data_IF_673856063051
#
_entry.id   IF_673856063051
#
_cell.length_a   1.000
_cell.length_b   1.000
_cell.length_c   1.000
_cell.angle_alpha   90.00
_cell.angle_beta   90.00
_cell.angle_gamma   90.00
#
_symmetry.space_group_name_H-M   'P 1'
#
loop_
_entity.id
_entity.type
_entity.pdbx_description
1 polymer ?
#
# COMPACT_ATOMS: atom_id res chain seq x y z
N UNK A 1 71.03 -12.36 19.19
CA UNK A 1 70.57 -12.20 17.44
C UNK A 1 69.31 -11.66 17.10
N UNK A 2 69.69 -11.02 16.35
CA UNK A 2 68.77 -9.33 16.08
C UNK A 2 67.41 -10.86 15.17
N UNK A 3 66.03 -10.21 15.66
CA UNK A 3 65.09 -9.70 14.91
C UNK A 3 64.18 -9.31 15.79
N UNK A 4 63.64 -8.14 14.96
CA UNK A 4 62.52 -6.54 14.61
C UNK A 4 61.54 -6.96 14.22
N UNK A 5 60.47 -7.20 14.64
CA UNK A 5 59.40 -6.57 14.24
C UNK A 5 58.17 -6.17 14.96
N UNK A 6 58.00 -4.33 14.91
CA UNK A 6 57.11 -3.78 15.32
C UNK A 6 55.89 -4.34 14.79
N UNK A 7 54.44 -4.25 15.58
CA UNK A 7 53.20 -3.99 14.99
C UNK A 7 52.41 -3.32 16.53
N UNK A 8 52.88 -1.90 16.49
CA UNK A 8 51.77 -0.96 16.40
C UNK A 8 50.05 -1.29 16.71
N UNK A 9 50.28 -0.84 18.25
CA UNK A 9 48.85 -0.73 19.21
C UNK A 9 47.35 0.19 18.28
N UNK A 10 46.34 0.06 18.54
CA UNK A 10 44.88 1.14 18.38
C UNK A 10 44.27 0.88 19.97
N UNK A 11 44.44 1.75 20.70
CA UNK A 11 43.73 1.84 21.81
C UNK A 11 42.46 3.02 21.18
N UNK A 12 41.21 2.44 20.89
CA UNK A 12 39.99 2.97 20.13
C UNK A 12 39.36 3.21 21.95
N UNK A 13 39.54 4.33 21.97
CA UNK A 13 38.49 5.21 23.06
C UNK A 13 36.87 5.26 22.39
N UNK A 14 35.98 4.59 22.94
CA UNK A 14 34.83 4.50 22.83
C UNK A 14 33.97 5.94 23.36
N UNK A 15 34.74 7.42 21.78
CA UNK A 15 34.21 8.63 22.35
C UNK A 15 32.42 8.42 22.46
N UNK A 16 32.15 8.16 23.71
CA UNK A 16 30.47 8.28 23.52
C UNK A 16 30.03 9.85 23.65
N UNK A 17 29.88 10.12 22.07
CA UNK A 17 29.08 11.44 21.48
C UNK A 17 27.74 11.38 21.57
N UNK A 18 27.06 11.67 22.76
CA UNK A 18 26.02 12.12 23.15
C UNK A 18 25.65 13.20 21.65
N UNK A 19 24.55 12.86 20.59
CA UNK A 19 23.81 13.74 20.04
C UNK A 19 22.13 13.12 20.75
N UNK A 20 21.54 13.75 21.75
CA UNK A 20 19.85 13.51 21.84
C UNK A 20 19.52 14.06 20.05
N UNK A 21 19.11 13.02 20.25
CA UNK A 21 18.02 13.09 18.62
C UNK A 21 16.96 13.87 19.43
N UNK A 22 17.29 14.96 19.08
CA UNK A 22 15.92 15.74 19.17
C UNK A 22 14.66 15.39 18.05
N UNK A 23 13.57 14.68 18.98
CA UNK A 23 12.82 14.28 18.67
C UNK A 23 11.85 14.78 17.85
N UNK A 24 12.11 14.92 16.48
CA UNK A 24 11.41 16.10 15.20
C UNK A 24 9.82 15.11 15.37
N UNK A 25 9.31 15.85 16.21
CA UNK A 25 7.73 16.33 16.72
C UNK A 25 7.52 16.32 15.29
N UNK A 26 7.02 15.20 14.22
CA UNK A 26 6.69 14.94 13.16
C UNK A 26 5.05 15.05 13.75
N UNK A 27 4.85 16.67 13.52
CA UNK A 27 3.83 17.06 13.04
C UNK A 27 2.99 16.50 12.25
N UNK A 28 1.95 15.44 12.78
CA UNK A 28 0.81 14.61 11.84
C UNK A 28 0.07 15.93 11.50
N UNK A 29 0.31 16.63 10.91
CA UNK A 29 -0.62 17.31 10.16
C UNK A 29 -0.87 16.36 8.65
N UNK A 30 -1.51 15.84 8.52
CA UNK A 30 -2.80 14.96 8.31
C UNK A 30 -2.90 15.81 6.58
N UNK A 31 -1.74 16.50 5.82
CA UNK A 31 -2.26 17.17 4.61
C UNK A 31 -2.98 16.35 3.95
N UNK A 32 -4.26 16.93 3.55
CA UNK A 32 -5.30 16.57 2.83
C UNK A 32 -4.20 15.42 1.36
N UNK A 33 -4.94 14.42 1.18
CA UNK A 33 -4.51 14.11 -0.66
C UNK A 33 -4.98 14.25 -1.75
N UNK A 34 -3.79 14.79 -2.24
CA UNK A 34 -4.49 15.58 -3.93
C UNK A 34 -4.16 14.61 -4.72
N UNK A 35 -5.09 13.89 -6.02
CA UNK A 35 -5.17 13.37 -6.90
C UNK A 35 -4.40 14.01 -7.70
N UNK A 36 -3.45 12.79 -8.43
CA UNK A 36 -2.96 13.36 -9.35
C UNK A 36 -4.07 13.44 -11.01
N UNK A 37 -3.96 14.04 -11.76
CA UNK A 37 -4.55 14.40 -13.35
C UNK A 37 -4.30 13.43 -14.20
N UNK A 38 -3.00 12.62 -14.13
CA UNK A 38 -3.23 11.68 -15.00
C UNK A 38 -2.78 9.89 -14.25
N UNK A 39 -3.67 9.11 -14.95
CA UNK A 39 -3.24 7.90 -14.59
C UNK A 39 -2.24 6.87 -15.28
N UNK A 40 -1.92 6.37 -14.02
CA UNK A 40 -0.24 5.70 -14.80
C UNK A 40 -1.21 4.51 -14.96
N UNK A 41 -1.44 3.55 -13.66
CA UNK A 41 -2.08 1.68 -13.77
C UNK A 41 -3.88 2.52 -13.50
N UNK A 42 -4.95 1.79 -14.01
CA UNK A 42 -6.25 1.53 -13.20
C UNK A 42 -6.57 -0.03 -13.52
N UNK A 43 -7.20 0.04 -12.73
CA UNK A 43 -7.78 -1.68 -12.46
C UNK A 43 -9.79 -1.58 -12.43
N UNK A 44 -10.26 -1.86 -12.64
CA UNK A 44 -11.78 -1.97 -12.56
C UNK A 44 -12.60 -3.32 -12.71
N UNK A 45 -13.31 -3.31 -12.05
CA UNK A 45 -14.71 -4.51 -11.86
C UNK A 45 -15.39 -4.19 -13.16
N UNK A 46 -15.95 -5.26 -14.04
CA UNK A 46 -16.82 -5.78 -14.75
C UNK A 46 -18.28 -6.15 -14.74
N UNK A 47 -19.34 -6.12 -15.06
CA UNK A 47 -20.46 -6.47 -14.27
C UNK A 47 -20.18 -7.77 -14.04
N UNK A 48 -20.72 -7.89 -12.52
CA UNK A 48 -20.55 -9.02 -12.23
C UNK A 48 -21.92 -9.23 -11.15
N UNK A 49 -22.78 -8.19 -11.13
CA UNK A 49 -23.85 -7.85 -10.16
C UNK A 49 -23.89 -8.51 -8.18
N UNK A 50 -22.75 -7.98 -7.88
CA UNK A 50 -21.87 -8.00 -6.35
C UNK A 50 -21.36 -6.85 -6.20
N UNK A 51 -20.69 -6.43 -6.86
CA UNK A 51 -20.15 -5.17 -6.85
C UNK A 51 -19.48 -4.50 -7.79
N UNK A 52 -19.16 -2.83 -7.56
CA UNK A 52 -18.25 -2.31 -8.80
C UNK A 52 -17.51 -1.58 -7.97
N UNK A 53 -16.18 -2.07 -8.45
CA UNK A 53 -14.82 -1.39 -7.75
C UNK A 53 -13.89 -0.89 -8.83
N UNK A 54 -13.12 0.08 -8.16
CA UNK A 54 -12.37 0.93 -9.04
C UNK A 54 -11.03 1.07 -8.05
N UNK A 55 -9.40 0.80 -8.86
CA UNK A 55 -8.22 1.18 -8.44
C UNK A 55 -7.66 2.14 -9.44
N UNK A 56 -7.71 3.51 -8.94
CA UNK A 56 -6.48 3.69 -9.97
C UNK A 56 -5.35 4.42 -9.30
N UNK A 57 -4.16 4.21 -9.99
CA UNK A 57 -3.16 5.39 -9.86
C UNK A 57 -2.68 6.15 -10.65
N UNK A 58 -2.26 7.42 -9.74
CA UNK A 58 -1.62 8.42 -10.78
C UNK A 58 -0.24 8.93 -10.63
N UNK A 59 0.11 9.17 -11.83
CA UNK A 59 1.74 9.50 -11.94
C UNK A 59 2.42 10.11 -10.75
N UNK A 60 1.66 11.10 -9.69
CA UNK A 60 2.18 11.57 -8.47
C UNK A 60 2.07 10.82 -7.39
N UNK A 61 1.97 9.23 -7.73
CA UNK A 61 2.23 8.29 -6.56
C UNK A 61 0.87 8.79 -5.47
N UNK A 62 -0.19 8.96 -5.99
CA UNK A 62 -1.17 8.76 -5.19
C UNK A 62 -2.41 7.97 -5.90
N UNK A 63 -3.51 7.80 -5.63
CA UNK A 63 -4.26 6.29 -5.63
C UNK A 63 -5.77 6.97 -5.00
N UNK A 64 -6.61 6.75 -6.36
CA UNK A 64 -8.18 6.66 -5.19
C UNK A 64 -8.69 5.15 -5.24
N UNK A 65 -9.09 4.89 -4.52
CA UNK A 65 -10.09 3.64 -4.52
C UNK A 65 -11.52 3.59 -4.08
N UNK A 66 -12.35 3.21 -4.77
CA UNK A 66 -13.68 2.92 -5.08
C UNK A 66 -14.21 1.40 -5.11
N UNK A 67 -15.35 1.09 -3.92
CA UNK A 67 -16.06 -0.15 -3.89
C UNK A 67 -17.31 0.24 -3.93
N UNK A 68 -18.08 -0.23 -4.28
CA UNK A 68 -19.82 -0.28 -3.22
C UNK A 68 -20.39 -1.64 -4.17
N UNK A 69 -20.93 -2.41 -2.97
CA UNK A 69 -21.61 -3.62 -2.75
C UNK A 69 -22.65 -2.95 -3.92
N UNK A 70 -22.96 -4.40 -4.36
CA UNK A 70 -24.93 -4.44 -4.84
C UNK A 70 -25.84 -4.74 -4.11
N UNK A 71 -26.40 -4.64 -3.55
CA UNK A 71 -27.80 -5.21 -2.70
C UNK A 71 -28.57 -6.32 -3.70
N UNK A 72 -28.72 -7.48 -2.59
CA UNK A 72 -29.12 -8.08 -2.97
C UNK A 72 -30.86 -7.96 -3.31
N UNK A 73 -31.45 -8.20 -3.97
CA UNK A 73 -33.07 -8.44 -4.60
C UNK A 73 -34.00 -8.53 -3.32
N UNK A 74 -33.50 -9.03 -2.30
CA UNK A 74 -34.68 -9.63 -1.45
C UNK A 74 -34.28 -9.29 0.28
N UNK A 75 -32.83 -8.20 0.19
CA UNK A 75 -32.23 -7.62 1.21
C UNK A 75 -32.89 -6.60 1.37
N UNK A 76 -32.92 -6.01 2.94
CA UNK A 76 -33.03 -4.60 3.32
C UNK A 76 -31.72 -4.25 3.29
N UNK A 77 -30.40 -4.79 2.92
CA UNK A 77 -28.96 -4.31 3.16
C UNK A 77 -28.74 -3.07 2.24
N UNK A 78 -28.34 -2.03 2.96
CA UNK A 78 -27.66 -0.72 2.18
C UNK A 78 -26.63 -1.24 1.63
N UNK A 79 -26.17 -0.67 0.27
CA UNK A 79 -25.32 -0.74 -0.47
C UNK A 79 -23.63 -0.43 0.66
N UNK A 80 -22.58 -0.95 0.97
CA UNK A 80 -21.43 -0.45 1.17
C UNK A 80 -20.69 0.52 0.20
N UNK A 81 -20.73 1.60 0.71
CA UNK A 81 -19.57 2.51 -0.08
C UNK A 81 -18.52 2.76 0.46
N UNK A 82 -17.67 2.85 -0.18
CA UNK A 82 -15.69 2.76 0.41
C UNK A 82 -15.60 3.87 -0.85
N UNK A 83 -14.86 4.86 -0.21
CA UNK A 83 -13.80 6.10 -1.28
C UNK A 83 -13.30 6.63 -0.62
N UNK A 84 -12.01 5.55 -0.74
CA UNK A 84 -10.59 6.36 -0.14
C UNK A 84 -9.34 6.61 -1.20
N UNK A 85 -8.73 7.62 -0.78
CA UNK A 85 -7.48 8.58 -0.81
C UNK A 85 -6.14 7.77 -0.38
N UNK A 86 -4.83 7.52 -1.19
CA UNK A 86 -4.19 7.63 -0.69
C UNK A 86 -2.38 7.86 -1.58
N UNK A 87 -1.45 7.40 -0.91
CA UNK A 87 -0.56 7.19 -1.83
C UNK A 87 0.41 5.67 -2.03
N UNK A 88 1.22 5.66 -2.54
CA UNK A 88 1.66 4.60 -3.25
C UNK A 88 3.48 4.63 -3.54
N UNK A 89 3.87 3.32 -3.04
CA UNK A 89 5.29 3.78 -2.98
C UNK A 89 5.18 2.56 -4.11
N UNK A 90 6.44 2.32 -5.02
CA UNK A 90 6.99 2.00 -6.21
C UNK A 90 8.00 0.74 -5.81
N UNK A 91 8.37 -0.79 -6.04
CA UNK A 91 9.06 -1.68 -6.08
C UNK A 91 8.76 -2.58 -7.71
N UNK A 92 9.55 -2.08 -8.14
CA UNK A 92 9.43 -2.70 -9.69
C UNK A 92 7.75 -2.97 -10.13
N UNK A 93 7.30 -4.57 -10.19
CA UNK A 93 6.09 -4.07 -11.16
C UNK A 93 4.98 -4.20 -9.48
N UNK A 94 6.01 -3.82 -8.29
CA UNK A 94 4.62 -4.10 -7.32
C UNK A 94 4.45 -2.34 -6.76
N UNK A 95 3.35 -2.35 -6.49
CA UNK A 95 3.03 -0.93 -5.84
C UNK A 95 2.42 -1.32 -4.20
N UNK A 96 3.22 -0.48 -3.26
CA UNK A 96 2.67 -0.34 -2.04
C UNK A 96 1.00 0.94 -1.96
N UNK A 97 0.13 0.21 -1.28
CA UNK A 97 -0.61 1.37 -1.63
C UNK A 97 -1.15 1.19 0.58
N UNK A 98 -0.58 3.04 0.55
CA UNK A 98 -0.82 3.55 2.06
C UNK A 98 -2.09 3.90 1.76
N UNK A 99 -3.19 3.32 2.63
CA UNK A 99 -4.18 3.92 3.35
C UNK A 99 -4.01 5.08 4.10
N UNK A 100 -4.84 6.29 4.57
CA UNK A 100 -4.56 6.55 6.11
C UNK A 100 -5.28 6.35 7.25
N UNK A 101 -6.16 5.78 6.93
CA UNK A 101 -7.13 5.28 7.91
C UNK A 101 -8.48 4.75 7.44
N UNK A 102 -8.43 3.83 6.85
CA UNK A 102 -9.62 3.09 6.35
C UNK A 102 -10.52 2.44 7.21
N UNK A 103 -11.40 2.75 6.43
CA UNK A 103 -12.63 2.45 7.36
C UNK A 103 -13.07 1.23 7.19
N UNK A 104 -12.38 0.12 6.71
CA UNK A 104 -12.39 -1.30 6.39
C UNK A 104 -11.05 -2.20 6.54
N UNK A 105 -11.39 -3.25 7.01
CA UNK A 105 -10.23 -4.37 6.90
C UNK A 105 -9.78 -4.83 5.48
N UNK A 106 -8.23 -4.28 4.79
CA UNK A 106 -7.61 -4.48 4.19
C UNK A 106 -7.87 -6.53 3.94
N UNK A 107 -7.69 -7.08 5.10
CA UNK A 107 -7.24 -8.57 4.65
C UNK A 107 -8.21 -8.71 4.07
N UNK A 108 -10.14 -8.07 4.76
CA UNK A 108 -10.86 -8.08 3.91
C UNK A 108 -11.31 -7.95 2.40
N UNK A 109 -10.96 -6.92 2.03
CA UNK A 109 -11.00 -6.77 0.65
C UNK A 109 -9.62 -7.25 -0.14
N UNK A 110 -8.55 -7.52 0.22
CA UNK A 110 -7.65 -8.08 -0.38
C UNK A 110 -7.51 -9.39 0.20
N UNK A 111 -8.89 -10.27 -0.12
CA UNK A 111 -8.61 -11.76 1.19
C UNK A 111 -8.05 -12.99 -0.06
N UNK A 112 -6.85 -13.78 0.50
CA UNK A 112 -5.84 -14.83 0.10
C UNK A 112 -7.11 -15.85 -0.37
N UNK A 113 -8.33 -15.92 0.13
CA UNK A 113 -9.10 -16.74 -0.11
C UNK A 113 -9.92 -16.66 -1.72
N UNK A 114 -9.21 -16.05 -2.05
CA UNK A 114 -9.97 -15.26 -4.10
C UNK A 114 -8.91 -15.26 -4.67
N UNK A 115 -7.40 -15.03 -4.27
CA UNK A 115 -6.26 -14.70 -4.65
C UNK A 115 -4.97 -14.94 -4.07
N UNK A 116 -3.85 -15.03 -5.23
CA UNK A 116 -2.61 -15.45 -4.31
C UNK A 116 -1.46 -14.41 -4.23
N UNK A 117 -0.52 -14.52 -3.33
CA UNK A 117 0.81 -13.83 -3.50
C UNK A 117 1.42 -13.39 -3.72
N UNK A 118 1.01 -13.44 -5.68
CA UNK A 118 1.78 -13.11 -6.79
C UNK A 118 1.03 -12.05 -6.91
N UNK A 119 -0.27 -11.74 -6.70
CA UNK A 119 -1.71 -10.71 -7.28
C UNK A 119 -1.28 -9.46 -6.05
N UNK A 120 -1.51 -10.16 -5.04
CA UNK A 120 -0.94 -8.89 -3.73
C UNK A 120 -0.40 -9.62 -2.51
N UNK A 121 -0.23 -8.53 -1.36
CA UNK A 121 0.17 -8.97 0.13
C UNK A 121 -0.58 -8.38 0.78
N UNK A 122 -1.24 -8.29 1.75
CA UNK A 122 -1.71 -7.41 2.74
C UNK A 122 -0.31 -7.63 3.78
N UNK A 123 0.03 -6.27 4.01
CA UNK A 123 1.32 -6.10 5.00
C UNK A 123 0.53 -5.58 6.48
N UNK A 124 -0.35 -4.67 6.50
CA UNK A 124 -0.84 -4.06 7.45
C UNK A 124 -1.94 -4.23 7.52
N UNK A 125 -2.76 -3.49 8.60
CA UNK A 125 -4.18 -2.80 8.48
C UNK A 125 -4.39 -1.40 7.42
N UNK A 126 -3.12 -0.91 7.39
CA UNK A 126 -3.35 0.46 6.30
C UNK A 126 -2.04 -0.04 5.17
N UNK A 127 -1.11 -1.03 4.90
CA UNK A 127 -0.92 -1.21 4.03
C UNK A 127 -0.91 -2.53 3.29
N UNK A 128 -0.93 -2.38 1.38
CA UNK A 128 -1.00 -3.75 0.90
C UNK A 128 -0.16 -3.20 -0.22
N UNK A 129 0.38 -4.46 -0.93
CA UNK A 129 1.02 -4.46 -1.91
C UNK A 129 0.59 -5.35 -3.49
N UNK A 130 0.09 -4.59 -4.57
CA UNK A 130 0.02 -5.32 -5.38
C UNK A 130 0.66 -5.16 -6.63
N UNK A 131 0.45 -6.41 -7.49
CA UNK A 131 1.48 -6.47 -8.52
C UNK A 131 0.65 -5.78 -9.75
N UNK A 132 1.01 -5.09 -9.73
CA UNK A 132 0.64 -3.89 -11.44
C UNK A 132 1.40 -4.92 -12.94
N UNK A 133 1.91 -5.63 -12.98
CA UNK A 133 2.50 -6.46 -13.82
C UNK A 133 1.06 -7.43 -14.62
N UNK A 134 0.21 -7.30 -13.66
CA UNK A 134 -0.49 -8.53 -14.00
C UNK A 134 -2.00 -7.38 -14.61
N UNK A 135 -2.58 -8.56 -15.31
CA UNK A 135 -3.74 -7.99 -15.83
C UNK A 135 -4.97 -7.96 -15.34
N UNK A 136 -4.92 -8.62 -14.49
CA UNK A 136 -6.30 -8.45 -13.72
C UNK A 136 -5.77 -8.92 -12.00
N UNK A 137 -6.49 -8.07 -11.16
CA UNK A 137 -6.50 -7.62 -9.54
C UNK A 137 -7.59 -8.37 -8.82
N UNK A 138 -7.55 -9.09 -8.31
CA UNK A 138 -8.64 -9.92 -7.89
C UNK A 138 -9.08 -9.40 -6.32
N UNK A 139 -9.61 -8.15 -6.54
CA UNK A 139 -10.64 -7.56 -4.74
C UNK A 139 -11.91 -7.51 -4.85
N UNK A 140 -12.10 -7.99 -3.23
CA UNK A 140 -13.10 -8.76 -2.84
C UNK A 140 -13.84 -9.51 -3.17
N UNK A 141 -12.73 -10.94 -3.84
CA UNK A 141 -13.36 -11.91 -4.57
C UNK A 141 -13.92 -11.73 -6.76
N UNK A 142 -14.06 -9.93 -6.19
CA UNK A 142 -14.27 -9.59 -7.74
C UNK A 142 -13.23 -9.47 -8.92
N UNK A 143 -12.63 -10.31 -10.26
CA UNK A 143 -11.59 -9.49 -10.90
C UNK A 143 -11.83 -8.01 -11.45
N UNK A 144 -10.90 -7.59 -11.32
CA UNK A 144 -10.60 -6.30 -11.82
C UNK A 144 -10.04 -6.10 -12.82
N UNK A 145 -10.14 -5.93 -14.05
CA UNK A 145 -9.30 -5.99 -15.07
C UNK A 145 -8.46 -4.66 -15.08
N UNK A 146 -7.45 -4.60 -15.46
CA UNK A 146 -6.61 -3.63 -16.38
C UNK A 146 -7.32 -2.71 -17.38
N UNK A 147 -7.16 -1.30 -17.40
CA UNK A 147 -7.51 -0.55 -18.39
C UNK A 147 -5.85 0.01 -18.76
#
# INVERSE_FOLDING_TARGET
MWRNIMIIGLLIALSSCGAKRKGVDASKESKEVVLGNIEAVSYKSLGNGVASISLKLFENNTFKFDFKSIPQPDTEEKPIVISEKGTYTSEGNWKILNFKNPKFSLAAIFDKNFSGAADFRVIDETNVKINTSKNVLPIWGVVCEKQ
#
